data_IF_941526379996
#
_entry.id   IF_941526379996
#
_cell.length_a   1.000
_cell.length_b   1.000
_cell.length_c   1.000
_cell.angle_alpha   90.00
_cell.angle_beta   90.00
_cell.angle_gamma   90.00
#
_symmetry.space_group_name_H-M   'P 1'
#
loop_
_entity.id
_entity.type
_entity.pdbx_description
1 polymer ?
#
# COMPACT_ATOMS: atom_id res chain seq x y z
N UNK A 1 1.32 -10.46 13.25
CA UNK A 1 0.69 -10.00 12.45
C UNK A 1 1.22 -11.00 11.40
N UNK A 2 -0.15 -11.30 10.25
CA UNK A 2 0.24 -11.69 9.15
C UNK A 2 0.96 -11.67 8.14
N UNK A 3 1.34 -12.14 7.17
CA UNK A 3 1.45 -11.38 5.80
C UNK A 3 0.76 -10.57 5.08
N UNK A 4 0.58 -8.90 5.03
CA UNK A 4 -0.10 -8.67 4.71
C UNK A 4 -0.41 -8.98 2.95
N UNK A 5 0.12 -9.35 2.29
CA UNK A 5 0.37 -9.50 0.21
C UNK A 5 1.26 -10.55 0.10
N UNK A 6 0.47 -11.75 -0.33
CA UNK A 6 -0.80 -12.00 -1.20
C UNK A 6 -1.89 -12.46 -0.01
N UNK A 7 -1.30 -12.78 1.33
CA UNK A 7 -1.93 -13.93 2.12
C UNK A 7 -3.24 -12.96 2.73
N UNK A 8 -2.95 -12.39 3.36
CA UNK A 8 -3.85 -11.17 3.83
C UNK A 8 -4.69 -10.84 3.38
N UNK A 9 -4.60 -10.34 1.95
CA UNK A 9 -5.39 -9.99 1.08
C UNK A 9 -6.28 -10.67 0.71
N UNK A 10 -5.55 -11.95 0.17
CA UNK A 10 -7.23 -12.54 -0.05
C UNK A 10 -7.92 -13.53 0.44
N UNK A 11 -7.63 -13.46 2.01
CA UNK A 11 -8.65 -13.77 3.27
C UNK A 11 -9.83 -12.56 3.29
N UNK A 12 -9.54 -11.44 2.59
CA UNK A 12 -10.18 -10.04 2.79
C UNK A 12 -11.51 -9.91 2.01
N UNK A 13 -10.24 -9.90 0.80
CA UNK A 13 -11.03 -9.79 -1.05
C UNK A 13 -12.43 -9.48 -0.79
N UNK A 14 -12.98 -10.66 -0.54
CA UNK A 14 -14.74 -10.79 -1.24
C UNK A 14 -15.27 -9.44 0.00
N UNK A 15 -14.63 -9.05 1.07
CA UNK A 15 -15.11 -7.84 2.26
C UNK A 15 -14.64 -6.66 1.87
N UNK A 16 -13.93 -6.10 1.04
CA UNK A 16 -13.09 -5.27 0.85
C UNK A 16 -14.32 -3.98 0.19
N UNK A 17 -14.19 -3.01 0.71
CA UNK A 17 -15.37 -1.89 0.58
C UNK A 17 -14.14 -0.67 -0.01
N UNK A 18 -13.25 -0.56 0.98
CA UNK A 18 -12.19 0.49 0.83
C UNK A 18 -10.84 0.03 1.19
N UNK A 19 -9.95 0.98 0.66
CA UNK A 19 -8.55 0.97 0.91
C UNK A 19 -7.99 1.99 1.16
N UNK A 20 -6.84 1.73 2.60
CA UNK A 20 -6.33 2.89 2.95
C UNK A 20 -4.85 2.01 2.99
N UNK A 21 -4.03 2.92 2.39
CA UNK A 21 -2.55 2.39 2.47
C UNK A 21 -1.95 3.03 3.34
N UNK A 22 -0.95 2.70 4.00
CA UNK A 22 0.72 3.06 4.40
C UNK A 22 1.57 1.46 4.38
N UNK A 23 2.42 2.12 4.83
CA UNK A 23 3.59 1.08 5.10
C UNK A 23 4.02 1.25 6.31
N UNK A 24 4.69 0.12 6.60
CA UNK A 24 5.48 -0.62 7.99
C UNK A 24 6.55 -1.75 8.14
N UNK A 25 7.59 -1.59 8.94
CA UNK A 25 8.25 -2.73 8.66
C UNK A 25 8.46 -3.00 10.85
N UNK A 26 8.50 -4.07 10.63
CA UNK A 26 8.76 -4.05 12.31
C UNK A 26 10.19 -4.43 12.61
N UNK A 27 9.76 -3.68 13.95
CA UNK A 27 11.12 -3.45 14.74
C UNK A 27 11.07 -4.65 15.79
N UNK A 28 11.80 -5.45 16.08
CA UNK A 28 11.55 -6.68 17.08
C UNK A 28 11.77 -5.64 18.43
N UNK A 29 10.89 -6.26 19.64
CA UNK A 29 10.64 -7.52 19.76
C UNK A 29 9.31 -7.59 19.21
N UNK A 30 8.66 -6.21 19.34
CA UNK A 30 7.04 -6.05 18.89
C UNK A 30 6.39 -4.77 18.81
N UNK A 31 7.07 -3.85 18.28
CA UNK A 31 7.51 -2.64 17.59
C UNK A 31 6.68 -2.82 16.58
N UNK A 32 6.54 -1.69 15.56
CA UNK A 32 6.16 -1.22 14.13
C UNK A 32 6.69 -0.03 14.18
N UNK A 33 7.74 0.34 12.62
CA UNK A 33 7.79 1.17 12.61
C UNK A 33 6.86 1.82 10.87
N UNK A 34 6.43 3.01 11.00
CA UNK A 34 5.84 3.64 10.05
C UNK A 34 7.41 4.34 8.58
N UNK A 35 6.44 3.80 7.12
CA UNK A 35 7.62 3.78 6.58
C UNK A 35 6.81 4.35 5.02
N UNK A 36 7.70 5.59 4.33
CA UNK A 36 7.34 5.45 3.08
C UNK A 36 6.56 4.55 2.44
N UNK A 37 5.76 4.80 1.34
CA UNK A 37 5.40 3.99 0.79
C UNK A 37 6.14 3.08 -0.53
N UNK A 38 6.87 1.30 -0.30
CA UNK A 38 7.93 1.15 -0.61
C UNK A 38 9.03 0.55 -0.08
N UNK A 39 9.02 1.64 1.11
CA UNK A 39 10.26 0.79 2.29
C UNK A 39 10.05 0.65 3.24
N UNK A 40 8.43 0.31 3.25
CA UNK A 40 8.28 -0.92 4.65
C UNK A 40 8.06 -2.59 3.90
N UNK A 41 7.23 -3.00 4.86
CA UNK A 41 7.37 -5.03 4.29
C UNK A 41 6.37 -5.04 3.56
N UNK A 42 5.27 -4.27 2.89
CA UNK A 42 4.07 -4.19 1.95
C UNK A 42 4.41 -4.48 0.83
N UNK A 43 4.48 -5.16 -0.11
CA UNK A 43 4.67 -5.60 -1.74
C UNK A 43 3.22 -4.57 -2.32
N UNK A 44 3.18 -3.68 -2.02
CA UNK A 44 2.25 -2.52 -2.74
C UNK A 44 1.79 -2.69 -4.12
N UNK A 45 2.89 -2.67 -5.14
CA UNK A 45 2.87 -3.06 -6.59
C UNK A 45 2.39 -4.37 -6.64
N UNK A 46 2.64 -5.91 -6.43
CA UNK A 46 1.56 -6.83 -5.93
C UNK A 46 -0.30 -6.90 -5.35
N UNK A 47 -0.18 -5.95 -4.35
CA UNK A 47 -1.43 -5.54 -3.95
C UNK A 47 -2.09 -4.81 -4.59
N UNK A 48 -1.69 -3.70 -5.25
CA UNK A 48 -2.40 -2.11 -6.15
C UNK A 48 -3.10 -3.36 -7.34
N UNK A 49 -1.79 -4.36 -7.93
CA UNK A 49 -2.26 -4.37 -9.38
C UNK A 49 -3.09 -5.54 -9.40
N UNK A 50 -3.47 -6.25 -8.26
CA UNK A 50 -4.61 -7.69 -7.69
C UNK A 50 -5.65 -6.81 -7.65
N UNK A 51 -5.45 -5.91 -6.98
CA UNK A 51 -7.29 -4.59 -6.69
C UNK A 51 -7.73 -4.25 -7.95
N UNK A 52 -6.77 -3.54 -8.71
CA UNK A 52 -7.19 -3.10 -10.08
C UNK A 52 -7.65 -4.10 -10.60
N UNK A 53 -7.33 -5.19 -10.62
CA UNK A 53 -7.74 -6.63 -11.36
C UNK A 53 -9.35 -6.97 -10.88
N UNK A 54 -9.15 -7.02 -9.26
CA UNK A 54 -9.88 -8.64 -8.70
C UNK A 54 -11.56 -7.74 -8.35
N UNK A 55 -11.31 -6.62 -7.84
CA UNK A 55 -12.19 -5.54 -7.52
C UNK A 55 -11.96 -4.33 -7.37
N UNK A 56 -12.56 -3.44 -9.02
CA UNK A 56 -11.58 -2.26 -9.06
C UNK A 56 -12.40 -0.98 -7.77
N UNK A 57 -11.47 -0.51 -7.01
CA UNK A 57 -12.24 0.58 -6.12
C UNK A 57 -12.11 1.27 -7.08
N UNK A 58 -12.93 3.06 -6.81
CA UNK A 58 -12.76 4.28 -7.20
C UNK A 58 -12.27 5.29 -6.10
N UNK A 59 -11.61 4.59 -5.20
CA UNK A 59 -10.64 5.75 -4.51
C UNK A 59 -10.08 5.09 -3.20
N UNK A 60 -8.99 5.53 -3.29
CA UNK A 60 -7.38 4.95 -2.22
C UNK A 60 -7.69 6.23 -1.34
N UNK A 61 -6.95 6.24 0.20
CA UNK A 61 -6.78 6.92 1.12
C UNK A 61 -5.63 6.53 0.93
N UNK A 62 -4.55 7.47 1.41
CA UNK A 62 -3.01 7.43 1.75
C UNK A 62 -3.39 8.00 3.58
N UNK A 63 -2.83 7.14 4.17
CA UNK A 63 -2.02 7.53 5.97
C UNK A 63 -1.11 7.96 6.04
N UNK A 64 -1.12 9.12 6.65
CA UNK A 64 -0.34 10.14 6.44
C UNK A 64 0.70 10.04 7.50
N UNK A 65 1.04 8.68 8.54
CA UNK A 65 1.85 8.59 9.54
C UNK A 65 3.19 8.70 9.45
N UNK A 66 3.88 8.87 8.46
CA UNK A 66 5.40 9.65 8.49
C UNK A 66 5.70 10.87 8.71
N UNK A 67 6.72 10.60 9.65
CA UNK A 67 6.62 12.32 9.88
C UNK A 67 8.41 12.77 9.30
N UNK A 68 8.75 14.00 8.54
CA UNK A 68 7.61 15.16 8.96
C UNK A 68 6.18 15.17 7.64
N UNK A 69 5.38 15.29 8.09
CA UNK A 69 3.87 14.72 7.95
C UNK A 69 3.71 15.55 6.69
N UNK A 70 4.00 16.84 5.79
CA UNK A 70 3.63 17.48 4.73
C UNK A 70 4.29 16.72 4.01
N UNK A 71 5.96 16.94 4.04
CA UNK A 71 6.76 16.42 3.23
C UNK A 71 7.40 14.55 3.39
N UNK A 72 6.67 13.84 3.98
CA UNK A 72 6.49 12.39 4.00
C UNK A 72 5.12 12.57 3.08
N UNK A 73 4.19 13.22 3.51
CA UNK A 73 2.39 12.96 2.62
C UNK A 73 3.10 13.21 0.84
N UNK A 74 3.66 14.22 0.84
CA UNK A 74 3.93 14.88 -0.61
C UNK A 74 4.99 13.67 -1.19
N UNK A 75 5.76 13.01 -0.59
CA UNK A 75 6.44 11.82 -1.25
C UNK A 75 5.80 10.50 -1.46
N UNK A 76 4.95 10.50 -0.46
CA UNK A 76 4.13 9.17 -0.50
C UNK A 76 2.88 9.24 -1.90
N UNK A 77 2.46 10.50 -1.95
CA UNK A 77 2.06 10.73 -3.69
C UNK A 77 2.75 10.43 -4.56
N UNK A 78 3.73 11.20 -4.77
CA UNK A 78 4.39 10.58 -5.48
C UNK A 78 4.73 9.31 -6.12
N UNK A 79 5.46 8.14 -5.02
CA UNK A 79 5.50 6.80 -5.03
C UNK A 79 4.60 6.44 -5.34
N UNK A 80 3.01 7.04 -5.18
CA UNK A 80 2.00 5.90 -5.56
C UNK A 80 1.83 6.13 -7.19
N UNK A 81 1.85 7.41 -7.54
CA UNK A 81 1.87 7.75 -8.91
C UNK A 81 3.00 6.30 -9.84
N UNK A 82 4.06 6.60 -9.21
CA UNK A 82 4.83 6.12 -10.33
C UNK A 82 5.00 4.34 -10.25
N UNK A 83 4.08 4.02 -8.85
CA UNK A 83 3.42 2.95 -8.63
C UNK A 83 2.29 2.33 -9.61
N UNK A 84 1.19 2.92 -9.60
CA UNK A 84 -0.04 3.43 -10.82
C UNK A 84 0.61 3.30 -12.82
N UNK A 85 1.72 4.42 -12.55
CA UNK A 85 2.24 4.31 -13.68
C UNK A 85 2.93 2.96 -13.78
N UNK A 86 3.92 2.37 -13.47
CA UNK A 86 4.10 0.88 -13.54
C UNK A 86 2.90 -0.14 -13.99
N UNK A 87 1.71 -0.14 -13.18
CA UNK A 87 1.08 -1.01 -13.63
C UNK A 87 0.19 -0.61 -14.55
N UNK A 88 0.14 0.21 -15.07
CA UNK A 88 -1.16 0.93 -16.36
C UNK A 88 0.40 0.26 -17.56
N UNK A 89 1.48 0.52 -17.45
CA UNK A 89 3.11 0.03 -18.68
C UNK A 89 2.95 -1.64 -18.70
N UNK A 90 2.55 -2.05 -17.51
CA UNK A 90 1.96 -3.40 -17.74
C UNK A 90 1.03 -4.31 -18.09
N UNK A 91 0.06 -3.02 -18.30
CA UNK A 91 -1.37 -3.47 -18.91
C UNK A 91 -1.44 -3.13 -20.50
N UNK A 92 -0.16 -2.46 -20.72
CA UNK A 92 -0.33 -2.08 -22.66
C UNK A 92 0.14 -3.41 -23.49
#
# INVERSE_FOLDING_TARGET
GEVAYPIGYEAVLPLIQNIHIKDAIPIPPDKWENRLVGDGGVNWLGQLRAILKDKPVSHITLETHVFPVLESTREDVKRLRVLFDAIDGFNV
#
